data_IF_396061714439
#
_entry.id   IF_396061714439
#
_cell.length_a   1.000
_cell.length_b   1.000
_cell.length_c   1.000
_cell.angle_alpha   90.00
_cell.angle_beta   90.00
_cell.angle_gamma   90.00
#
_symmetry.space_group_name_H-M   'P 1'
#
loop_
_entity.id
_entity.type
_entity.pdbx_description
1 polymer ?
#
# COMPACT_ATOMS: atom_id res chain seq x y z
N UNK A 1 21.43 -2.43 -14.95
CA UNK A 1 20.52 -3.02 -13.67
C UNK A 1 20.42 -2.00 -12.46
N UNK A 2 19.25 -2.55 -11.99
CA UNK A 2 18.73 -1.52 -10.75
C UNK A 2 19.83 -1.55 -10.04
N UNK A 3 19.76 -0.37 -9.14
CA UNK A 3 20.15 -0.67 -7.69
C UNK A 3 20.16 -0.06 -6.80
N UNK A 4 20.17 -0.46 -5.38
CA UNK A 4 19.56 -0.32 -4.14
C UNK A 4 19.60 -0.96 -2.94
N UNK A 5 18.53 -1.00 -2.26
CA UNK A 5 18.55 -1.58 -0.98
C UNK A 5 16.92 -2.08 -0.82
N UNK A 6 16.94 -3.46 -0.41
CA UNK A 6 15.75 -3.73 -0.32
C UNK A 6 15.84 -4.05 1.36
N UNK A 7 14.78 -3.64 2.39
CA UNK A 7 14.76 -3.72 3.32
C UNK A 7 13.77 -4.63 3.96
N UNK A 8 13.60 -5.58 5.07
CA UNK A 8 12.55 -6.06 5.66
C UNK A 8 12.63 -5.59 7.29
N UNK A 9 11.48 -4.94 7.33
CA UNK A 9 11.30 -4.08 8.50
C UNK A 9 10.70 -4.63 9.77
N UNK A 10 9.56 -5.13 9.39
CA UNK A 10 8.87 -6.41 10.11
C UNK A 10 8.08 -7.60 9.45
N UNK A 11 7.99 -8.71 10.18
CA UNK A 11 7.31 -9.78 9.40
C UNK A 11 5.88 -9.21 8.55
N UNK A 12 5.26 -8.58 8.98
CA UNK A 12 3.66 -7.86 8.32
C UNK A 12 3.98 -6.25 7.64
N UNK A 13 4.62 -6.51 7.39
CA UNK A 13 5.29 -5.04 6.69
C UNK A 13 5.88 -5.74 5.01
N UNK A 14 5.45 -4.82 3.93
CA UNK A 14 6.14 -5.32 2.77
C UNK A 14 7.45 -4.34 2.26
N UNK A 15 8.46 -5.34 2.02
CA UNK A 15 9.62 -5.06 1.94
C UNK A 15 9.98 -3.38 1.56
N UNK A 16 10.56 -2.82 2.21
CA UNK A 16 10.66 -1.23 1.76
C UNK A 16 11.64 -1.70 0.49
N UNK A 17 11.67 -1.47 -0.28
CA UNK A 17 12.16 -0.91 -1.21
C UNK A 17 12.55 0.47 -1.86
N UNK A 18 13.90 0.93 -2.29
CA UNK A 18 14.68 1.94 -2.08
C UNK A 18 15.55 1.61 -3.83
N UNK A 19 15.28 2.17 -4.63
CA UNK A 19 15.86 0.81 -5.73
C UNK A 19 15.99 2.29 -7.29
N UNK A 20 16.99 2.26 -8.07
CA UNK A 20 17.17 3.27 -8.48
C UNK A 20 17.87 2.63 -10.51
N UNK A 21 17.08 3.27 -11.34
CA UNK A 21 17.53 2.99 -12.59
C UNK A 21 18.88 3.69 -12.64
N UNK A 22 19.52 3.83 -14.21
CA UNK A 22 21.06 3.79 -14.58
C UNK A 22 21.00 5.84 -14.68
N UNK A 23 19.85 6.30 -14.24
CA UNK A 23 19.44 7.43 -14.80
C UNK A 23 19.42 7.84 -13.12
N UNK A 24 19.13 7.10 -12.67
CA UNK A 24 18.63 7.92 -10.92
C UNK A 24 17.76 7.82 -10.83
N UNK A 25 16.65 7.69 -11.71
CA UNK A 25 14.96 7.51 -11.40
C UNK A 25 14.78 6.59 -10.63
N UNK A 26 13.79 6.28 -9.41
CA UNK A 26 13.34 6.01 -8.29
C UNK A 26 12.32 4.65 -9.18
N UNK A 27 12.44 3.06 -9.00
CA UNK A 27 12.14 2.29 -9.98
C UNK A 27 11.97 0.61 -9.17
N UNK A 28 10.50 0.11 -9.66
CA UNK A 28 10.77 -1.25 -9.06
C UNK A 28 11.32 -2.24 -10.14
N UNK A 29 11.37 -3.62 -9.87
CA UNK A 29 11.56 -4.67 -10.70
C UNK A 29 10.41 -4.83 -11.99
N UNK A 30 9.00 -4.14 -11.29
CA UNK A 30 8.05 -4.15 -11.68
C UNK A 30 7.63 -3.07 -13.23
N UNK A 31 7.95 -2.19 -12.41
CA UNK A 31 7.65 -0.85 -13.50
C UNK A 31 8.77 -1.13 -14.54
N UNK A 32 10.32 -1.37 -14.27
CA UNK A 32 11.39 -2.31 -16.03
C UNK A 32 10.55 -3.25 -16.57
N UNK A 33 9.47 -4.11 -16.25
CA UNK A 33 9.22 -4.82 -16.86
C UNK A 33 8.13 -4.15 -17.60
N UNK A 34 7.06 -3.15 -16.60
CA UNK A 34 6.26 -2.56 -17.47
C UNK A 34 6.55 -1.58 -18.61
N UNK A 35 7.17 -0.69 -18.52
CA UNK A 35 7.79 -0.18 -18.63
C UNK A 35 8.65 0.08 -20.14
N UNK A 36 8.73 -1.19 -20.28
CA UNK A 36 9.35 -1.98 -21.70
C UNK A 36 8.11 -2.25 -22.27
N UNK A 37 7.00 -2.39 -22.25
CA UNK A 37 5.53 -2.77 -23.18
C UNK A 37 4.95 -1.45 -23.32
N UNK A 38 4.85 -0.83 -22.81
CA UNK A 38 3.63 0.38 -22.53
C UNK A 38 4.14 1.80 -22.73
N UNK A 39 5.53 1.98 -23.71
CA UNK A 39 5.73 3.11 -24.06
C UNK A 39 5.38 4.49 -23.19
N UNK A 40 6.63 4.01 -21.92
CA UNK A 40 6.86 5.00 -20.49
C UNK A 40 5.24 5.91 -20.12
N UNK A 41 4.31 5.17 -19.51
CA UNK A 41 3.14 5.85 -18.68
C UNK A 41 4.00 6.50 -17.25
N UNK A 42 3.62 7.70 -16.78
CA UNK A 42 4.12 8.23 -15.77
C UNK A 42 3.68 7.57 -14.37
N UNK A 43 2.81 7.31 -14.53
CA UNK A 43 2.51 6.28 -13.31
C UNK A 43 3.77 5.13 -12.97
N UNK A 44 4.35 4.65 -13.75
CA UNK A 44 5.23 3.98 -13.41
C UNK A 44 6.39 4.12 -12.47
N UNK A 45 6.95 5.38 -12.30
CA UNK A 45 7.65 5.46 -11.33
C UNK A 45 7.61 5.61 -9.68
N UNK A 46 6.19 5.37 -9.33
CA UNK A 46 5.61 4.96 -8.09
C UNK A 46 6.43 3.93 -7.53
N UNK A 47 7.11 4.20 -6.24
CA UNK A 47 7.16 2.85 -5.12
C UNK A 47 5.68 2.61 -4.19
N UNK A 48 5.65 1.95 -4.20
CA UNK A 48 4.44 1.51 -2.62
C UNK A 48 5.61 0.87 -2.27
N UNK A 49 4.44 0.95 -0.33
CA UNK A 49 5.05 -0.31 0.53
C UNK A 49 3.83 -0.27 1.28
N UNK A 50 3.48 -1.48 1.46
CA UNK A 50 2.20 -1.02 2.53
C UNK A 50 2.51 -1.68 3.73
N UNK A 51 2.21 -0.87 4.79
CA UNK A 51 2.13 -0.58 6.24
C UNK A 51 1.20 -1.31 6.81
N UNK A 52 -0.11 -0.95 6.76
CA UNK A 52 -1.22 -1.58 7.49
C UNK A 52 -1.69 -3.20 8.58
N UNK A 53 -0.61 -4.14 7.97
CA UNK A 53 -0.59 -5.13 9.09
C UNK A 53 0.34 -5.09 9.85
N UNK A 54 1.88 -3.99 9.74
CA UNK A 54 2.35 -3.76 10.77
C UNK A 54 2.09 -3.31 11.75
N UNK A 55 2.33 -3.05 13.02
CA UNK A 55 2.41 -1.68 14.34
C UNK A 55 2.58 -0.78 13.87
N UNK A 56 2.13 0.60 14.21
CA UNK A 56 2.31 1.79 13.44
C UNK A 56 3.68 2.86 13.84
N UNK A 57 4.29 1.76 14.74
CA UNK A 57 5.56 2.04 15.02
C UNK A 57 6.45 1.65 13.28
N UNK A 58 6.11 0.82 12.30
CA UNK A 58 7.00 0.40 11.56
C UNK A 58 6.66 1.56 10.67
N UNK A 59 5.33 1.90 9.94
CA UNK A 59 5.37 3.00 9.54
C UNK A 59 5.65 4.11 10.05
N UNK A 60 5.90 5.02 10.71
CA UNK A 60 6.75 5.53 11.67
C UNK A 60 8.04 5.58 11.59
N UNK A 61 8.79 4.55 11.49
CA UNK A 61 10.01 4.22 10.93
C UNK A 61 10.37 4.28 9.69
N UNK A 62 9.57 3.72 8.89
CA UNK A 62 9.67 4.12 7.31
C UNK A 62 9.70 5.48 7.03
N UNK A 63 8.64 6.32 7.43
CA UNK A 63 8.15 7.75 7.02
C UNK A 63 9.58 8.78 7.82
N UNK A 64 10.01 8.41 8.98
CA UNK A 64 11.64 9.02 9.29
C UNK A 64 12.39 8.67 8.76
N UNK A 65 12.77 7.16 7.80
CA UNK A 65 13.83 7.07 7.15
C UNK A 65 13.90 7.89 5.91
N UNK A 66 12.16 7.94 5.46
CA UNK A 66 12.20 8.33 4.38
C UNK A 66 12.70 10.32 4.22
N UNK A 67 12.57 10.85 5.38
CA UNK A 67 12.85 12.06 5.83
C UNK A 67 13.63 12.58 5.41
N UNK A 68 14.41 11.75 6.19
CA UNK A 68 15.92 11.79 6.85
C UNK A 68 16.73 10.70 4.89
N UNK A 69 16.47 10.60 3.35
CA UNK A 69 16.72 9.91 2.65
C UNK A 69 16.28 11.49 2.03
N UNK A 70 15.25 12.02 1.84
CA UNK A 70 15.20 12.99 1.27
C UNK A 70 15.80 14.54 1.27
N UNK A 71 16.32 14.55 2.70
CA UNK A 71 16.96 15.79 3.68
C UNK A 71 18.45 15.29 2.79
N UNK A 72 18.70 14.58 3.23
CA UNK A 72 20.36 14.35 2.74
C UNK A 72 20.98 13.63 1.44
N UNK A 73 19.65 12.74 0.79
CA UNK A 73 20.74 12.18 -0.05
C UNK A 73 19.29 12.58 -1.20
N UNK A 74 18.15 12.39 -1.57
CA UNK A 74 17.17 12.87 -2.82
C UNK A 74 16.21 13.89 -2.51
N UNK A 75 16.57 15.12 -2.62
CA UNK A 75 15.90 16.23 -2.33
C UNK A 75 15.06 16.41 -3.02
N UNK A 76 14.33 15.58 -3.99
CA UNK A 76 13.29 15.85 -5.07
C UNK A 76 12.43 14.66 -4.53
N UNK A 77 12.86 13.80 -3.60
CA UNK A 77 11.68 12.25 -3.11
C UNK A 77 10.75 13.38 -2.75
N UNK A 78 9.47 12.63 -3.90
CA UNK A 78 8.03 13.24 -3.60
C UNK A 78 7.29 11.73 -2.73
N UNK A 79 6.74 11.89 -1.40
CA UNK A 79 6.24 10.68 -0.73
C UNK A 79 4.30 11.30 -0.78
N UNK A 80 3.66 9.74 -1.26
CA UNK A 80 2.24 10.34 -0.84
C UNK A 80 2.02 9.32 0.54
N UNK A 81 1.45 9.95 1.50
CA UNK A 81 1.21 8.96 2.84
C UNK A 81 -0.30 8.76 2.94
N UNK A 82 -0.97 7.83 2.71
CA UNK A 82 -2.54 7.63 2.78
C UNK A 82 -2.67 7.92 4.49
N UNK A 83 -1.50 7.56 5.51
CA UNK A 83 -1.64 7.34 6.86
C UNK A 83 -1.54 8.57 7.46
N UNK A 84 -1.30 9.90 6.64
CA UNK A 84 -0.84 11.15 7.16
C UNK A 84 -0.13 11.57 7.86
N UNK A 85 0.73 10.69 8.45
CA UNK A 85 1.72 10.79 9.33
C UNK A 85 3.37 11.36 8.70
N UNK A 86 3.12 11.31 7.54
CA UNK A 86 4.43 12.15 6.67
C UNK A 86 3.81 13.85 6.79
N UNK A 87 2.93 14.36 6.97
CA UNK A 87 2.36 15.48 7.01
C UNK A 87 1.95 16.12 8.56
N UNK A 88 1.47 15.25 9.23
CA UNK A 88 1.19 15.83 10.61
C UNK A 88 2.26 15.33 11.62
N UNK A 89 2.72 14.34 11.70
CA UNK A 89 3.84 13.66 12.20
C UNK A 89 2.71 12.96 14.14
N UNK A 90 1.27 12.90 13.82
CA UNK A 90 0.63 12.45 14.27
C UNK A 90 0.68 11.37 14.41
N UNK A 91 0.70 10.55 15.66
CA UNK A 91 0.76 9.06 15.52
C UNK A 91 -0.67 8.16 16.26
N UNK A 92 -1.57 9.30 16.81
CA UNK A 92 -2.82 8.55 16.96
C UNK A 92 -3.64 9.04 16.13
N UNK A 93 -3.48 9.66 15.09
CA UNK A 93 -4.79 9.75 13.73
C UNK A 93 -3.66 8.55 12.73
N UNK A 94 -2.60 8.52 12.85
CA UNK A 94 -2.11 7.50 12.26
C UNK A 94 -2.65 5.83 12.48
N UNK A 95 -2.68 5.86 13.89
CA UNK A 95 -3.02 4.57 14.78
C UNK A 95 -4.66 4.23 14.27
N UNK A 96 -5.45 5.22 14.34
CA UNK A 96 -6.98 5.64 14.04
C UNK A 96 -7.43 4.95 12.44
N UNK A 97 -6.80 5.79 12.07
CA UNK A 97 -6.91 5.47 10.62
C UNK A 97 -6.52 3.85 10.25
N UNK A 98 -5.30 3.57 10.44
CA UNK A 98 -4.68 1.62 10.47
C UNK A 98 -6.35 1.12 11.07
N UNK A 99 -6.51 1.23 12.41
CA UNK A 99 -7.41 0.68 13.16
C UNK A 99 -8.76 0.44 12.03
N UNK A 100 -9.35 1.78 11.74
CA UNK A 100 -10.33 1.61 11.30
C UNK A 100 -10.34 1.30 9.89
N UNK A 101 -9.36 1.06 9.15
CA UNK A 101 -8.94 0.01 8.19
C UNK A 101 -9.52 -1.35 8.51
N UNK A 102 -8.36 -1.93 9.32
CA UNK A 102 -8.37 -2.86 9.23
C UNK A 102 -9.42 -3.41 10.45
N UNK A 103 -10.94 -2.68 10.86
CA UNK A 103 -11.81 -2.79 11.70
C UNK A 103 -12.72 -3.28 10.28
N UNK A 104 -12.47 -2.09 9.43
CA UNK A 104 -13.34 -2.72 7.77
C UNK A 104 -13.25 -3.91 7.32
N UNK A 105 -11.81 -4.63 7.24
CA UNK A 105 -11.56 -5.16 6.50
C UNK A 105 -11.91 -6.69 7.17
N UNK A 106 -11.60 -6.72 8.18
CA UNK A 106 -12.26 -8.01 9.52
C UNK A 106 -13.72 -8.24 8.99
N UNK A 107 -14.33 -6.86 9.03
CA UNK A 107 -16.07 -6.94 9.11
C UNK A 107 -16.33 -7.41 7.73
N UNK A 108 -15.90 -7.38 6.61
CA UNK A 108 -15.81 -7.94 5.33
C UNK A 108 -15.70 -9.40 5.07
N UNK A 109 -14.53 -9.88 5.87
CA UNK A 109 -14.30 -11.17 6.12
C UNK A 109 -15.25 -11.60 6.96
N UNK A 110 -15.95 -11.35 7.81
CA UNK A 110 -16.95 -11.90 8.12
C UNK A 110 -17.94 -12.10 7.35
N UNK A 111 -18.26 -11.65 6.88
CA UNK A 111 -19.52 -11.59 5.75
C UNK A 111 -19.57 -12.73 4.53
N UNK A 112 -18.19 -12.09 4.18
CA UNK A 112 -17.84 -13.25 3.21
C UNK A 112 -17.88 -14.57 3.36
N UNK A 113 -17.06 -14.87 4.79
CA UNK A 113 -17.36 -16.23 5.58
C UNK A 113 -18.23 -16.71 5.74
N UNK A 114 -19.48 -16.08 6.34
CA UNK A 114 -20.78 -16.27 6.47
C UNK A 114 -21.52 -16.53 5.24
N UNK A 115 -21.44 -16.02 4.26
CA UNK A 115 -21.94 -16.22 2.48
C UNK A 115 -21.33 -17.30 1.55
N UNK A 116 -20.08 -17.78 2.24
CA UNK A 116 -19.18 -18.29 1.64
C UNK A 116 -19.86 -19.64 0.51
N UNK A 117 -20.99 -20.74 1.22
CA UNK A 117 -21.97 -21.43 0.38
C UNK A 117 -22.86 -21.19 -0.79
N UNK A 118 -23.54 -19.70 -0.47
CA UNK A 118 -24.04 -19.05 -2.00
C UNK A 118 -23.30 -18.37 -2.88
N UNK A 119 -22.17 -17.63 -2.10
CA UNK A 119 -21.18 -16.76 -3.44
C UNK A 119 -20.68 -18.30 -4.29
N UNK A 120 -19.96 -19.30 -4.05
CA UNK A 120 -19.56 -20.37 -4.96
C UNK A 120 -20.82 -20.69 -5.99
N UNK A 121 -22.02 -20.84 -5.26
CA UNK A 121 -23.40 -20.80 -6.63
C UNK A 121 -23.06 -20.34 -7.54
N UNK A 122 -23.15 -18.63 -7.04
CA UNK A 122 -23.01 -17.48 -8.47
C UNK A 122 -22.28 -17.61 -9.44
N UNK A 123 -22.96 -17.53 -10.63
CA UNK A 123 -22.11 -17.00 -11.62
C UNK A 123 -20.87 -15.60 -11.23
N UNK A 124 -20.13 -14.86 -12.16
CA UNK A 124 -19.13 -13.98 -12.12
C UNK A 124 -20.33 -13.28 -11.48
N UNK A 125 -20.70 -12.39 -12.28
CA UNK A 125 -21.89 -11.85 -12.47
C UNK A 125 -22.72 -11.16 -11.50
N UNK A 126 -23.30 -11.96 -10.42
CA UNK A 126 -24.15 -12.60 -9.54
C UNK A 126 -23.17 -12.40 -8.62
N UNK A 127 -21.75 -12.62 -8.56
CA UNK A 127 -20.87 -12.49 -7.08
C UNK A 127 -20.90 -10.93 -7.08
N UNK A 128 -20.78 -10.29 -8.54
CA UNK A 128 -20.13 -8.64 -8.30
C UNK A 128 -21.44 -8.01 -7.87
N UNK A 129 -22.84 -8.15 -8.51
CA UNK A 129 -23.91 -7.73 -7.81
C UNK A 129 -23.94 -8.07 -5.78
N UNK A 130 -23.72 -8.97 -5.62
CA UNK A 130 -23.94 -9.58 -3.93
C UNK A 130 -22.42 -8.94 -3.61
N UNK A 131 -21.76 -8.57 -4.15
CA UNK A 131 -20.52 -7.69 -3.19
C UNK A 131 -20.81 -6.45 -3.29
N UNK A 132 -21.58 -6.16 -4.17
CA UNK A 132 -21.86 -4.69 -4.48
C UNK A 132 -22.82 -4.14 -3.18
N UNK A 133 -24.24 -5.08 -3.08
CA UNK A 133 -24.81 -4.91 -2.11
C UNK A 133 -24.37 -5.03 -0.78
N UNK A 134 -23.63 -5.62 -0.17
CA UNK A 134 -22.78 -6.10 1.01
C UNK A 134 -22.31 -4.63 0.90
N UNK A 135 -21.45 -4.06 0.03
CA UNK A 135 -20.92 -2.83 0.60
C UNK A 135 -21.72 -1.51 0.60
N UNK A 136 -23.05 -1.59 -0.07
CA UNK A 136 -23.91 -0.32 0.44
C UNK A 136 -24.88 -0.78 1.53
N UNK A 137 -25.44 -1.85 2.03
CA UNK A 137 -25.86 -2.27 2.88
C UNK A 137 -25.42 -2.23 4.49
N UNK A 138 -24.15 -2.34 4.68
CA UNK A 138 -23.32 -3.01 5.42
C UNK A 138 -22.17 -1.77 6.06
N UNK A 139 -21.79 -1.47 5.22
CA UNK A 139 -20.25 -0.65 5.27
C UNK A 139 -20.55 0.94 6.12
N UNK A 140 -21.68 1.64 5.75
CA UNK A 140 -22.15 2.99 6.31
C UNK A 140 -21.14 3.40 7.58
#
# INVERSE_FOLDING_TARGET
>A
PLKGILMNLHPNCEPLSVMFDRNGNLQSIYGIIVNQQENNKPDSYYLSVKTQFAPPETHIAIVKLLKYLKKKYIQDLEVLDEGSYWETGDKELLTQKISFINKKIDQIEEIILSTKNDLYSLSPDERISFLEKILRDRLK
#
